data_IF_244333444575
#
_entry.id   IF_244333444575
#
_cell.length_a   1.000
_cell.length_b   1.000
_cell.length_c   1.000
_cell.angle_alpha   90.00
_cell.angle_beta   90.00
_cell.angle_gamma   90.00
#
_symmetry.space_group_name_H-M   'P 1'
#
loop_
_entity.id
_entity.type
_entity.pdbx_description
1 polymer ?
#
# COMPACT_ATOMS: atom_id res chain seq x y z
N UNK A 1 23.79 -17.66 -1.22
CA UNK A 1 22.65 -17.01 -1.13
C UNK A 1 21.58 -17.19 -2.34
N UNK A 2 21.84 -17.57 -3.29
CA UNK A 2 20.94 -17.86 -4.46
C UNK A 2 19.50 -18.38 -3.56
N UNK A 3 20.02 -19.84 -3.54
CA UNK A 3 19.20 -20.73 -2.29
C UNK A 3 18.11 -19.78 -1.64
N UNK A 4 18.63 -19.08 -0.57
CA UNK A 4 17.35 -18.63 0.33
C UNK A 4 16.76 -17.51 -0.50
N UNK A 5 17.26 -16.43 -1.78
CA UNK A 5 16.88 -15.65 -2.02
C UNK A 5 15.54 -16.30 -3.43
N UNK A 6 15.27 -17.30 -3.50
CA UNK A 6 14.54 -18.11 -4.36
C UNK A 6 13.28 -18.22 -3.65
N UNK A 7 13.24 -18.83 -2.45
CA UNK A 7 12.37 -19.02 -1.44
C UNK A 7 11.60 -17.77 -1.09
N UNK A 8 12.40 -16.45 -0.33
CA UNK A 8 11.92 -15.77 -0.12
C UNK A 8 11.26 -14.59 -0.95
N UNK A 9 11.83 -14.52 -2.29
CA UNK A 9 11.20 -14.44 -3.42
C UNK A 9 9.85 -14.37 -4.06
N UNK A 10 10.09 -16.02 -3.47
CA UNK A 10 8.44 -16.90 -3.75
C UNK A 10 7.46 -16.60 -3.06
N UNK A 11 7.71 -16.28 -1.82
CA UNK A 11 6.38 -15.96 -0.58
C UNK A 11 6.78 -13.84 -0.55
N UNK A 12 7.33 -13.45 -1.28
CA UNK A 12 7.22 -12.00 -1.69
C UNK A 12 6.33 -11.82 -2.49
N UNK A 13 6.62 -12.69 -3.95
CA UNK A 13 5.66 -13.14 -5.05
C UNK A 13 4.16 -13.08 -4.42
N UNK A 14 4.03 -13.90 -3.34
CA UNK A 14 2.60 -14.00 -2.87
C UNK A 14 1.88 -12.59 -2.11
N UNK A 15 3.26 -11.91 -1.67
CA UNK A 15 2.66 -10.84 -0.45
C UNK A 15 2.63 -9.92 -1.80
N UNK A 16 3.47 -9.50 -2.32
CA UNK A 16 3.34 -8.11 -3.30
C UNK A 16 2.55 -7.84 -3.86
N UNK A 17 1.12 -9.38 -4.62
CA UNK A 17 0.39 -8.37 -5.19
C UNK A 17 -0.76 -7.71 -4.15
N UNK A 18 -0.85 -8.30 -2.63
CA UNK A 18 -1.67 -7.77 -1.58
C UNK A 18 -1.10 -6.59 -1.14
N UNK A 19 -0.26 -6.29 -1.45
CA UNK A 19 0.60 -4.90 -0.98
C UNK A 19 0.16 -3.79 -1.86
N UNK A 20 0.38 -4.43 -3.45
CA UNK A 20 0.12 -3.28 -4.30
C UNK A 20 -1.08 -2.96 -4.60
N UNK A 21 -2.45 -3.73 -4.08
CA UNK A 21 -3.58 -4.02 -4.45
C UNK A 21 -3.74 -2.67 -2.73
N UNK A 22 -2.99 -2.93 -1.52
CA UNK A 22 -3.72 -1.96 -0.65
C UNK A 22 -3.33 -0.23 -0.90
N UNK A 23 -2.06 -0.32 -1.75
CA UNK A 23 -1.88 1.12 -2.22
C UNK A 23 -2.64 1.14 -3.30
N UNK A 24 -3.38 0.47 -4.22
CA UNK A 24 -4.03 1.16 -5.00
C UNK A 24 -5.56 1.75 -4.29
N UNK A 25 -5.69 0.98 -3.19
CA UNK A 25 -7.29 1.54 -2.85
C UNK A 25 -6.72 2.39 -2.03
N UNK A 26 -5.35 2.78 -1.47
CA UNK A 26 -5.08 3.99 -0.53
C UNK A 26 -5.12 5.01 -1.69
N UNK A 27 -4.29 5.04 -2.86
CA UNK A 27 -4.11 5.44 -4.02
C UNK A 27 -5.20 6.23 -4.47
N UNK A 28 -6.26 5.51 -4.53
CA UNK A 28 -7.69 5.92 -4.98
C UNK A 28 -8.32 6.87 -3.98
N UNK A 29 -8.53 6.78 -2.25
CA UNK A 29 -8.51 7.60 -1.64
C UNK A 29 -8.03 8.55 -1.50
N UNK A 30 -6.59 8.52 -1.54
CA UNK A 30 -5.72 9.46 -1.57
C UNK A 30 -6.17 10.89 -2.74
N UNK A 31 -6.76 10.66 -4.09
CA UNK A 31 -6.79 10.79 -5.19
C UNK A 31 -8.02 11.85 -5.21
N UNK A 32 -9.03 11.12 -4.42
CA UNK A 32 -10.67 11.15 -4.32
C UNK A 32 -10.51 12.91 -3.46
N UNK A 33 -9.71 12.39 -2.23
CA UNK A 33 -9.92 13.59 -1.25
C UNK A 33 -9.25 14.71 -1.75
N UNK A 34 -8.06 14.41 -2.23
CA UNK A 34 -7.40 15.61 -2.78
C UNK A 34 -7.57 16.10 -4.04
N UNK A 35 -8.84 15.43 -4.96
CA UNK A 35 -9.40 16.39 -5.72
C UNK A 35 -10.55 17.25 -5.22
N UNK A 36 -10.93 16.80 -4.10
CA UNK A 36 -12.22 17.60 -3.84
C UNK A 36 -12.15 18.20 -2.61
N UNK A 37 -10.72 18.47 -2.19
CA UNK A 37 -9.85 19.24 -1.46
C UNK A 37 -9.53 20.96 -2.23
N UNK A 38 -9.12 20.45 -3.44
CA UNK A 38 -8.64 20.95 -4.61
C UNK A 38 -9.75 22.04 -5.18
N UNK A 39 -11.22 21.33 -5.12
CA UNK A 39 -12.27 21.98 -5.91
C UNK A 39 -12.41 22.96 -4.74
N UNK A 40 -12.32 22.69 -3.76
CA UNK A 40 -12.84 23.98 -2.38
C UNK A 40 -12.40 24.49 -2.19
N UNK A 41 -10.88 24.45 -2.81
CA UNK A 41 -9.98 25.64 -1.97
C UNK A 41 -9.93 26.75 -4.10
N UNK A 42 -10.31 26.24 -4.98
CA UNK A 42 -10.25 26.36 -6.35
C UNK A 42 -8.75 26.56 -6.55
N UNK A 43 -7.92 25.13 -6.50
CA UNK A 43 -6.79 24.77 -7.11
C UNK A 43 -6.85 23.75 -8.20
N UNK A 44 -6.03 24.00 -9.22
CA UNK A 44 -6.44 23.51 -10.12
C UNK A 44 -4.69 22.29 -10.63
N UNK A 45 -4.84 21.77 -11.30
CA UNK A 45 -3.91 20.51 -11.37
C UNK A 45 -3.22 21.31 -12.37
N UNK A 46 -1.46 21.11 -11.90
CA UNK A 46 -0.01 21.96 -12.57
C UNK A 46 -0.46 23.15 -11.65
N UNK A 47 -0.74 23.80 -10.54
CA UNK A 47 -0.44 24.50 -10.17
C UNK A 47 0.19 23.98 -8.97
N UNK A 48 1.44 24.87 -7.81
CA UNK A 48 2.30 24.63 -7.16
C UNK A 48 1.72 24.50 -5.76
N UNK A 49 0.24 25.10 -5.68
CA UNK A 49 -0.16 24.52 -4.20
C UNK A 49 -0.73 22.67 -4.79
N UNK A 50 -1.26 22.77 -5.68
CA UNK A 50 -1.92 21.32 -5.93
C UNK A 50 -0.61 20.34 -5.68
N UNK A 51 0.93 20.45 -6.60
CA UNK A 51 1.42 19.66 -5.74
C UNK A 51 2.08 19.56 -4.95
N UNK A 52 2.21 20.40 -3.78
CA UNK A 52 2.17 20.72 -2.57
C UNK A 52 1.22 19.96 -1.73
N UNK A 53 0.04 19.71 -2.29
CA UNK A 53 -1.00 19.13 -1.41
C UNK A 53 -0.55 17.35 -1.83
N UNK A 54 -0.74 17.30 -3.35
CA UNK A 54 -0.21 15.70 -3.65
C UNK A 54 1.34 15.39 -3.15
N UNK A 55 1.75 15.87 -2.63
CA UNK A 55 3.39 15.34 -1.92
C UNK A 55 2.84 15.54 -0.80
N UNK A 56 2.35 16.26 0.56
CA UNK A 56 1.79 16.10 1.42
C UNK A 56 0.86 15.03 1.85
N UNK A 57 -0.15 15.33 1.13
CA UNK A 57 -1.05 13.10 0.82
C UNK A 57 0.03 11.98 0.61
N UNK A 58 1.22 11.88 -0.45
CA UNK A 58 2.00 10.62 -0.64
C UNK A 58 2.96 10.51 1.15
N UNK A 59 3.16 11.74 1.71
CA UNK A 59 3.92 11.37 2.80
C UNK A 59 2.90 10.96 3.96
N UNK A 60 1.67 11.44 4.04
CA UNK A 60 0.73 11.22 4.66
C UNK A 60 0.40 9.24 4.69
N UNK A 61 -0.01 8.89 3.77
CA UNK A 61 0.23 7.83 3.43
C UNK A 61 1.45 6.64 3.73
N UNK A 62 2.26 7.11 3.38
CA UNK A 62 3.95 6.67 3.33
C UNK A 62 3.91 6.22 4.97
N UNK A 63 3.94 7.48 5.42
CA UNK A 63 4.26 7.68 6.78
C UNK A 63 3.18 6.42 7.75
N UNK A 64 1.97 6.49 7.33
CA UNK A 64 1.22 5.30 7.99
C UNK A 64 1.18 4.33 7.70
N UNK A 65 1.59 3.69 6.54
CA UNK A 65 1.61 2.41 5.77
C UNK A 65 2.68 1.60 5.79
N UNK A 66 4.08 2.52 5.79
CA UNK A 66 5.15 2.10 5.28
C UNK A 66 5.88 0.61 6.24
N UNK A 67 5.64 0.91 8.08
CA UNK A 67 5.77 0.43 8.69
C UNK A 67 4.91 -0.97 8.66
N UNK A 68 3.68 -1.14 8.79
CA UNK A 68 2.64 -2.07 8.61
C UNK A 68 2.90 -3.27 7.54
N UNK A 69 3.26 -2.49 6.45
CA UNK A 69 3.51 -3.13 5.15
C UNK A 69 5.23 -4.05 5.07
N UNK A 70 5.92 -2.99 5.62
CA UNK A 70 7.03 -4.01 6.28
C UNK A 70 7.45 -4.95 6.93
N UNK A 71 6.48 -5.07 7.69
CA UNK A 71 6.25 -5.49 8.91
C UNK A 71 5.45 -7.27 8.22
N UNK A 72 4.27 -6.78 7.73
CA UNK A 72 3.19 -7.72 7.14
C UNK A 72 4.64 -8.78 6.18
N UNK A 73 4.73 -8.12 4.94
CA UNK A 73 6.48 -8.61 4.05
C UNK A 73 7.15 -9.77 5.16
N UNK A 74 7.70 -8.70 6.42
CA UNK A 74 8.61 -9.63 7.20
C UNK A 74 7.56 -11.04 7.87
N UNK A 75 6.52 -10.51 8.10
CA UNK A 75 5.96 -12.06 8.35
C UNK A 75 5.47 -12.84 7.64
N UNK A 76 4.92 -12.62 6.65
CA UNK A 76 4.91 -13.59 5.49
C UNK A 76 6.27 -14.21 4.54
N UNK A 77 7.65 -13.59 5.12
CA UNK A 77 8.42 -14.44 4.37
C UNK A 77 9.09 -15.33 5.94
N UNK A 78 9.11 -14.75 7.03
CA UNK A 78 9.09 -15.45 8.05
C UNK A 78 8.12 -16.64 9.07
N UNK A 79 7.26 -16.74 8.09
CA UNK A 79 6.06 -18.02 9.14
C UNK A 79 5.61 -19.01 7.96
N UNK A 80 5.61 -20.23 8.27
CA UNK A 80 5.24 -21.40 7.83
C UNK A 80 3.20 -20.87 7.88
N UNK A 81 2.78 -20.12 8.50
CA UNK A 81 1.29 -19.49 8.41
C UNK A 81 0.91 -18.37 7.48
N UNK A 82 1.55 -18.10 6.74
CA UNK A 82 2.02 -17.36 5.40
C UNK A 82 0.47 -16.86 4.86
N UNK A 83 -0.61 -18.21 4.73
CA UNK A 83 -1.46 -18.51 4.20
C UNK A 83 -2.97 -17.72 5.08
N UNK A 84 -2.33 -18.16 6.40
CA UNK A 84 -3.50 -18.19 7.38
C UNK A 84 -3.44 -16.50 7.51
N UNK A 85 -2.14 -16.01 7.81
CA UNK A 85 -1.74 -14.35 7.81
C UNK A 85 -2.62 -13.82 6.84
N UNK A 86 -2.27 -14.41 5.46
CA UNK A 86 -2.88 -13.22 4.33
C UNK A 86 -4.52 -13.72 4.42
N UNK A 87 -4.94 -14.31 4.99
CA UNK A 87 -6.30 -14.47 4.65
C UNK A 87 -7.05 -13.63 5.93
N UNK A 88 -6.67 -13.41 6.79
CA UNK A 88 -6.89 -12.30 8.17
C UNK A 88 -6.40 -11.43 7.72
N UNK A 89 -5.52 -10.37 6.84
CA UNK A 89 -5.27 -9.23 6.55
C UNK A 89 -6.20 -8.86 5.47
N UNK A 90 -6.49 -10.32 4.62
CA UNK A 90 -7.26 -9.81 3.50
C UNK A 90 -8.93 -9.35 3.28
N UNK A 91 -9.12 -10.22 4.85
CA UNK A 91 -10.09 -9.92 5.30
C UNK A 91 -10.65 -8.36 5.83
N UNK A 92 -9.63 -8.14 6.25
CA UNK A 92 -9.19 -6.78 7.40
C UNK A 92 -9.66 -5.65 6.30
N UNK A 93 -8.62 -5.72 5.31
CA UNK A 93 -8.94 -4.59 4.37
C UNK A 93 -9.65 -5.05 2.58
N UNK A 94 -10.55 -6.53 2.69
CA UNK A 94 -11.59 -6.31 1.92
C UNK A 94 -10.78 -6.81 0.71
N UNK A 95 -9.84 -7.25 0.53
CA UNK A 95 -8.96 -7.36 -0.85
C UNK A 95 -9.34 -8.99 -0.93
N UNK A 96 -9.86 -9.39 -2.15
CA UNK A 96 -9.95 -10.74 -2.74
C UNK A 96 -8.84 -10.78 -3.55
N UNK A 97 -7.86 -12.09 -3.03
CA UNK A 97 -7.51 -12.23 -4.15
C UNK A 97 -7.79 -13.28 -5.11
N UNK A 98 -7.15 -12.98 -6.48
CA UNK A 98 -7.80 -13.65 -7.54
C UNK A 98 -7.12 -14.73 -8.00
#
# INVERSE_FOLDING_TARGET
NGMESMDLLFRKIKAEPFVVSIFKIVDEVRNRELSKAARMLGIKKGMKEFEIMEQLSFAIVEGILSTPMNNFRKEIGNTEKNDDVLNIVSRIFNYEPK
#
